data_IF_833619687987
#
_entry.id   IF_833619687987
#
_cell.length_a   1.000
_cell.length_b   1.000
_cell.length_c   1.000
_cell.angle_alpha   90.00
_cell.angle_beta   90.00
_cell.angle_gamma   90.00
#
_symmetry.space_group_name_H-M   'P 1'
#
loop_
_entity.id
_entity.type
_entity.pdbx_description
1 polymer ?
#
# COMPACT_ATOMS: atom_id res chain seq x y z
N UNK A 1 -10.18 18.72 39.66
CA UNK A 1 -9.92 18.45 38.02
C UNK A 1 -11.19 19.15 37.59
N UNK A 2 -11.56 20.50 38.14
CA UNK A 2 -12.30 21.79 37.65
C UNK A 2 -11.61 22.99 37.57
N UNK A 3 -10.69 22.97 37.86
CA UNK A 3 -9.69 24.24 38.15
C UNK A 3 -8.96 24.30 36.73
N UNK A 4 -8.94 22.88 35.85
CA UNK A 4 -8.33 22.61 34.34
C UNK A 4 -9.12 23.68 33.30
N UNK A 5 -10.31 23.54 33.39
CA UNK A 5 -11.35 23.29 32.12
C UNK A 5 -11.71 24.93 32.06
N UNK A 6 -11.56 26.17 33.34
CA UNK A 6 -11.59 27.06 33.04
C UNK A 6 -10.61 28.25 32.25
N UNK A 7 -9.37 27.93 32.12
CA UNK A 7 -8.98 28.62 31.39
C UNK A 7 -9.50 28.54 29.65
N UNK A 8 -10.53 27.38 29.49
CA UNK A 8 -11.24 27.29 27.98
C UNK A 8 -12.12 28.60 28.18
N UNK A 9 -12.59 28.92 29.54
CA UNK A 9 -13.77 29.74 29.50
C UNK A 9 -13.51 31.25 29.30
N UNK A 10 -11.86 31.54 29.40
CA UNK A 10 -11.54 32.77 29.33
C UNK A 10 -12.29 34.30 28.61
N UNK A 11 -12.91 35.02 29.27
CA UNK A 11 -13.32 35.89 28.23
C UNK A 11 -15.01 35.69 28.18
N UNK A 12 -15.09 34.36 28.13
CA UNK A 12 -16.77 34.04 28.17
C UNK A 12 -17.57 34.54 29.04
N UNK A 13 -17.49 35.18 30.25
CA UNK A 13 -18.60 35.90 30.64
C UNK A 13 -18.47 37.37 30.81
N UNK A 14 -17.80 38.05 30.13
CA UNK A 14 -17.57 39.02 29.67
C UNK A 14 -18.11 39.33 27.80
N UNK A 15 -17.99 38.39 27.25
CA UNK A 15 -19.06 38.43 26.35
C UNK A 15 -20.56 38.12 26.21
N UNK A 16 -21.05 37.39 27.40
CA UNK A 16 -22.15 36.85 27.43
C UNK A 16 -22.97 38.33 28.16
N UNK A 17 -22.18 38.89 29.43
CA UNK A 17 -22.59 39.48 30.09
C UNK A 17 -22.78 41.18 29.24
N UNK A 18 -22.03 41.42 27.99
CA UNK A 18 -22.24 42.45 27.07
C UNK A 18 -23.38 42.15 25.97
N UNK A 19 -23.16 40.77 25.48
CA UNK A 19 -23.99 40.69 24.50
C UNK A 19 -25.27 40.44 24.71
N UNK A 20 -25.57 39.76 26.03
CA UNK A 20 -26.89 39.55 26.30
C UNK A 20 -27.62 40.51 26.62
N UNK A 21 -26.92 41.66 27.44
CA UNK A 21 -27.27 42.92 28.49
C UNK A 21 -28.26 43.50 26.92
N UNK A 22 -27.06 43.57 25.27
CA UNK A 22 -27.05 44.69 23.99
C UNK A 22 -28.42 44.14 23.32
N UNK A 23 -28.25 42.66 23.43
CA UNK A 23 -29.46 41.92 22.10
C UNK A 23 -28.22 41.57 21.03
N UNK A 24 -26.98 42.18 20.95
CA UNK A 24 -26.27 41.94 19.74
C UNK A 24 -25.38 40.64 19.89
N UNK A 25 -25.56 40.24 18.08
CA UNK A 25 -24.79 39.27 18.09
C UNK A 25 -23.20 38.90 18.49
N UNK A 26 -22.60 37.90 18.45
CA UNK A 26 -21.04 38.03 18.78
C UNK A 26 -20.33 38.87 17.54
N UNK A 27 -19.15 39.54 17.98
CA UNK A 27 -18.32 40.23 17.04
C UNK A 27 -17.60 38.88 16.04
N UNK A 28 -16.93 39.61 15.30
CA UNK A 28 -15.91 38.57 14.69
C UNK A 28 -14.82 38.26 15.69
N UNK A 29 -14.48 39.09 16.56
CA UNK A 29 -13.21 39.08 16.82
C UNK A 29 -13.99 38.34 18.75
N UNK A 30 -14.81 38.52 18.95
CA UNK A 30 -15.11 37.54 19.95
C UNK A 30 -15.53 35.64 19.49
N UNK A 31 -15.84 35.52 18.46
CA UNK A 31 -15.88 34.51 17.49
C UNK A 31 -14.40 33.61 17.22
N UNK A 32 -13.89 34.44 16.68
CA UNK A 32 -12.18 34.32 16.65
C UNK A 32 -11.85 33.95 17.62
N UNK A 33 -12.19 34.33 18.98
CA UNK A 33 -11.50 34.30 20.14
C UNK A 33 -12.30 32.89 20.95
N UNK A 34 -13.13 32.41 20.77
CA UNK A 34 -14.11 31.51 20.89
C UNK A 34 -13.04 30.39 20.49
N UNK A 35 -13.20 30.11 19.27
CA UNK A 35 -12.42 29.37 18.31
C UNK A 35 -10.94 29.15 18.56
N UNK A 36 -9.73 30.12 18.98
CA UNK A 36 -9.20 29.97 19.29
C UNK A 36 -8.64 29.14 20.35
N UNK A 37 -9.52 29.74 21.43
CA UNK A 37 -9.92 28.49 22.81
C UNK A 37 -10.22 27.21 22.82
N UNK A 38 -11.18 26.93 21.65
CA UNK A 38 -11.28 25.56 21.28
C UNK A 38 -10.22 24.78 20.23
N UNK A 39 -9.57 25.33 19.93
CA UNK A 39 -8.44 24.80 19.22
C UNK A 39 -6.95 24.54 20.32
N UNK A 40 -7.19 24.92 21.20
CA UNK A 40 -6.31 25.15 22.33
C UNK A 40 -6.56 23.59 23.08
N UNK A 41 -7.45 23.69 22.98
CA UNK A 41 -8.69 22.78 24.05
C UNK A 41 -9.02 21.03 23.65
N UNK A 42 -8.29 21.28 22.34
CA UNK A 42 -7.86 19.60 21.52
C UNK A 42 -7.05 19.54 21.13
N UNK A 43 -5.85 20.23 21.13
CA UNK A 43 -3.93 20.59 20.98
C UNK A 43 -4.13 19.67 22.94
N UNK A 44 -4.75 20.50 23.58
CA UNK A 44 -4.25 19.96 25.17
C UNK A 44 -5.20 18.43 25.54
N UNK A 45 -6.12 17.91 24.94
CA UNK A 45 -6.33 16.76 24.73
C UNK A 45 -7.89 16.78 25.48
N UNK A 46 -8.15 17.42 25.77
CA UNK A 46 -9.52 17.51 26.77
C UNK A 46 -10.61 17.42 26.10
N UNK A 47 -11.47 16.32 26.81
CA UNK A 47 -12.68 15.60 26.15
C UNK A 47 -13.77 17.12 26.61
N UNK A 48 -14.56 16.95 24.57
CA UNK A 48 -15.35 17.87 24.28
C UNK A 48 -16.42 18.04 25.10
N UNK A 49 -17.11 16.40 25.86
CA UNK A 49 -18.24 16.65 27.20
C UNK A 49 -17.72 17.42 27.95
N UNK A 50 -16.47 17.53 28.36
CA UNK A 50 -16.20 18.44 29.51
C UNK A 50 -16.34 19.67 29.50
N UNK A 51 -15.90 20.01 28.32
CA UNK A 51 -15.74 21.53 28.21
C UNK A 51 -17.51 21.95 27.45
N UNK A 52 -17.94 21.38 26.70
CA UNK A 52 -19.41 21.91 26.84
C UNK A 52 -20.65 22.02 28.15
N UNK A 53 -19.75 21.14 29.14
CA UNK A 53 -20.81 21.29 30.54
C UNK A 53 -20.26 22.66 30.88
N UNK A 54 -18.84 23.13 31.35
CA UNK A 54 -18.12 24.04 31.62
C UNK A 54 -19.36 25.28 31.10
N UNK A 55 -18.90 25.36 29.74
CA UNK A 55 -19.45 26.72 29.17
C UNK A 55 -20.76 26.75 29.61
N UNK A 56 -21.71 25.96 29.28
CA UNK A 56 -23.60 25.56 30.14
C UNK A 56 -23.12 26.06 31.53
N UNK A 57 -22.80 25.80 32.32
CA UNK A 57 -22.02 25.59 33.88
C UNK A 57 -22.16 27.40 34.20
N UNK A 58 -21.18 27.78 33.01
CA UNK A 58 -20.55 29.19 33.13
C UNK A 58 -21.34 30.02 33.09
N UNK A 59 -22.27 29.63 31.85
CA UNK A 59 -23.69 30.54 31.07
C UNK A 59 -24.62 30.43 32.18
N UNK A 60 -25.00 29.64 33.15
CA UNK A 60 -25.91 29.32 33.84
C UNK A 60 -25.29 30.69 35.25
N UNK A 61 -24.37 30.29 35.86
CA UNK A 61 -23.65 30.96 36.74
C UNK A 61 -23.69 32.55 36.59
N UNK A 62 -23.69 33.01 35.39
CA UNK A 62 -23.21 34.90 35.06
C UNK A 62 -24.10 35.12 34.09
N UNK A 63 -25.82 34.73 34.06
CA UNK A 63 -26.70 35.10 33.62
C UNK A 63 -27.01 36.52 34.23
N UNK A 64 -26.85 37.48 33.19
CA UNK A 64 -27.23 38.72 32.94
C UNK A 64 -28.65 39.21 33.36
N UNK A 65 -29.27 39.86 34.88
CA UNK A 65 -30.32 39.84 34.90
C UNK A 65 -31.70 40.70 34.48
N UNK A 66 -30.66 41.84 33.11
CA UNK A 66 -31.48 42.32 32.24
C UNK A 66 -32.25 41.56 30.78
N UNK A 67 -31.59 40.75 30.48
CA UNK A 67 -31.59 39.59 29.76
C UNK A 67 -32.82 38.79 29.29
N UNK A 68 -33.23 39.08 28.45
CA UNK A 68 -34.33 37.99 28.61
C UNK A 68 -33.60 36.11 28.50
N UNK A 69 -34.06 35.19 28.64
CA UNK A 69 -33.92 33.36 28.86
C UNK A 69 -33.29 33.63 27.05
N UNK A 70 -34.03 33.61 26.24
CA UNK A 70 -33.72 33.29 24.78
C UNK A 70 -32.39 34.10 24.35
N UNK A 71 -32.34 35.64 25.06
CA UNK A 71 -31.38 36.34 24.04
C UNK A 71 -30.01 35.46 24.73
N UNK A 72 -29.54 35.02 26.24
CA UNK A 72 -29.00 34.45 26.45
C UNK A 72 -28.44 32.86 26.12
N UNK A 73 -29.21 32.35 25.94
CA UNK A 73 -29.34 31.04 25.44
C UNK A 73 -28.47 31.10 23.75
N UNK A 74 -29.18 31.97 23.02
CA UNK A 74 -28.68 32.73 21.97
C UNK A 74 -27.38 33.11 21.87
N UNK A 75 -26.65 33.45 22.38
CA UNK A 75 -25.28 33.97 22.87
C UNK A 75 -24.22 33.14 23.33
N UNK A 76 -25.01 32.12 24.42
CA UNK A 76 -24.32 30.72 24.77
C UNK A 76 -24.09 29.96 23.30
N UNK A 77 -25.47 29.58 22.55
CA UNK A 77 -25.29 28.92 21.21
C UNK A 77 -24.17 29.27 20.52
N UNK A 78 -24.09 30.88 19.95
CA UNK A 78 -23.05 31.56 19.15
C UNK A 78 -21.10 31.32 19.44
N UNK A 79 -21.48 31.27 21.05
CA UNK A 79 -20.12 31.21 21.54
C UNK A 79 -19.74 29.23 21.58
N UNK A 80 -20.20 28.57 21.89
CA UNK A 80 -20.50 27.12 21.97
C UNK A 80 -20.31 26.88 20.61
N UNK A 81 -20.99 27.21 19.32
CA UNK A 81 -20.58 26.73 18.22
C UNK A 81 -19.42 27.29 17.82
N UNK A 82 -18.89 28.73 18.10
CA UNK A 82 -17.55 28.93 17.39
C UNK A 82 -16.67 28.47 18.47
N UNK A 83 -16.63 27.96 19.28
CA UNK A 83 -15.47 26.96 20.44
C UNK A 83 -15.79 25.58 19.57
N UNK A 84 -16.74 24.68 19.39
CA UNK A 84 -16.80 23.71 18.54
C UNK A 84 -16.08 23.67 17.20
N UNK A 85 -16.08 24.84 16.54
CA UNK A 85 -15.88 24.51 15.14
C UNK A 85 -14.33 24.92 15.18
N UNK A 86 -13.61 25.50 16.50
CA UNK A 86 -12.09 25.65 16.71
C UNK A 86 -11.72 24.41 17.40
N UNK A 87 -12.26 23.91 18.07
CA UNK A 87 -12.03 22.46 18.65
C UNK A 87 -12.16 21.02 17.41
N UNK A 88 -13.01 21.02 16.51
CA UNK A 88 -13.14 20.00 15.57
C UNK A 88 -12.13 20.04 14.33
N UNK A 89 -11.85 21.43 14.55
CA UNK A 89 -11.17 21.91 13.40
C UNK A 89 -9.73 21.43 13.87
N UNK A 90 -9.16 21.84 14.81
CA UNK A 90 -7.40 21.41 15.92
C UNK A 90 -7.77 19.81 16.41
N UNK A 91 -8.86 19.67 16.37
CA UNK A 91 -9.00 17.92 16.12
C UNK A 91 -8.56 17.22 14.70
N UNK A 92 -9.18 17.45 13.79
CA UNK A 92 -9.10 16.76 12.45
C UNK A 92 -7.68 17.33 12.02
N UNK A 93 -7.07 18.01 12.55
CA UNK A 93 -5.57 18.50 11.98
C UNK A 93 -4.62 17.78 12.87
N UNK A 94 -4.70 17.39 14.14
CA UNK A 94 -4.35 16.44 14.71
C UNK A 94 -3.78 14.90 14.27
N UNK A 95 -5.59 14.33 13.73
CA UNK A 95 -5.73 13.40 13.10
C UNK A 95 -5.05 13.23 12.16
N UNK A 96 -4.83 14.33 11.19
CA UNK A 96 -4.57 14.11 10.13
C UNK A 96 -3.04 14.02 9.86
N UNK A 97 -2.49 14.89 11.16
CA UNK A 97 -0.88 14.78 11.14
C UNK A 97 -0.31 13.51 11.49
N UNK A 98 -1.42 13.16 12.50
CA UNK A 98 -1.26 11.43 13.15
C UNK A 98 -0.98 10.42 11.87
N UNK A 99 -1.62 10.77 10.80
CA UNK A 99 -2.08 9.83 9.86
C UNK A 99 -0.62 10.09 8.79
N UNK A 100 -0.55 11.33 8.59
CA UNK A 100 0.23 11.55 7.94
C UNK A 100 1.70 11.08 7.93
N UNK A 101 1.99 11.07 9.65
CA UNK A 101 3.57 10.55 10.11
C UNK A 101 3.03 9.26 10.08
N UNK A 102 2.13 8.52 10.27
CA UNK A 102 2.04 7.12 10.07
C UNK A 102 2.43 6.52 8.61
N UNK A 103 1.80 7.49 7.50
CA UNK A 103 2.30 6.93 6.47
C UNK A 103 3.19 7.35 5.88
N UNK A 104 4.42 8.65 6.21
CA UNK A 104 5.81 8.72 6.08
C UNK A 104 6.27 7.55 6.65
N UNK A 105 6.03 7.04 7.61
CA UNK A 105 6.84 6.20 8.48
C UNK A 105 6.77 4.77 8.11
N UNK A 106 5.70 4.38 7.41
CA UNK A 106 5.06 3.36 6.31
C UNK A 106 6.20 2.93 5.45
N UNK A 107 6.39 4.61 4.75
CA UNK A 107 7.08 4.42 3.41
C UNK A 107 8.33 4.78 3.29
N UNK A 108 8.97 5.23 4.63
CA UNK A 108 10.37 5.17 5.34
C UNK A 108 10.79 3.42 5.61
N UNK A 109 9.88 2.64 6.46
CA UNK A 109 10.13 1.67 6.53
C UNK A 109 9.97 0.64 5.40
N UNK A 110 9.20 0.54 4.33
CA UNK A 110 9.04 0.00 2.92
C UNK A 110 9.63 0.10 2.50
N UNK A 111 10.57 1.62 2.00
CA UNK A 111 12.16 1.87 1.16
C UNK A 111 13.30 1.18 2.06
N UNK A 112 12.95 1.21 3.35
CA UNK A 112 14.42 1.39 4.07
C UNK A 112 15.18 2.69 4.12
N UNK A 113 14.38 3.92 4.16
CA UNK A 113 14.93 4.85 4.14
C UNK A 113 14.46 5.59 5.93
N UNK A 114 15.48 6.18 6.23
CA UNK A 114 15.74 7.04 7.53
C UNK A 114 16.48 6.86 8.84
N UNK A 115 16.59 7.51 9.74
CA UNK A 115 17.28 7.22 10.66
C UNK A 115 16.76 6.00 11.12
N UNK A 116 18.15 4.94 11.63
CA UNK A 116 17.94 3.35 11.77
C UNK A 116 17.15 3.84 13.42
N UNK A 117 17.83 4.55 14.63
CA UNK A 117 16.84 5.11 16.07
C UNK A 117 15.66 5.46 15.59
N UNK A 118 15.08 6.42 15.10
CA UNK A 118 14.08 6.75 14.65
C UNK A 118 13.41 5.67 14.44
N UNK A 119 13.43 5.06 13.61
CA UNK A 119 12.71 3.78 12.80
C UNK A 119 12.50 2.70 13.68
N UNK A 120 13.52 2.21 14.73
CA UNK A 120 13.34 1.21 15.63
C UNK A 120 12.16 1.85 16.77
N UNK A 121 12.25 2.57 16.88
CA UNK A 121 11.91 3.51 18.55
C UNK A 121 10.18 3.45 17.85
N UNK A 122 9.70 4.19 16.53
CA UNK A 122 8.21 4.06 16.05
C UNK A 122 7.81 1.90 15.56
N UNK A 123 8.94 1.58 15.38
CA UNK A 123 8.80 0.07 14.86
C UNK A 123 7.99 -0.76 16.11
N UNK A 124 8.86 -0.57 17.62
CA UNK A 124 8.23 -1.00 18.35
C UNK A 124 6.70 -0.49 18.93
N UNK A 125 6.58 0.47 18.72
CA UNK A 125 5.59 0.95 19.26
C UNK A 125 3.72 0.59 17.90
N UNK A 126 4.22 0.25 16.86
CA UNK A 126 3.61 -1.04 15.75
C UNK A 126 3.44 -1.93 16.14
N UNK A 127 4.91 -2.59 17.06
CA UNK A 127 4.57 -4.02 17.68
C UNK A 127 6.44 -4.83 16.42
N UNK A 128 6.32 -4.13 15.82
CA UNK A 128 7.86 -4.80 14.87
C UNK A 128 9.27 -4.63 15.55
N UNK A 129 9.78 -5.70 15.98
CA UNK A 129 10.99 -6.07 16.75
C UNK A 129 12.23 -5.90 15.59
N UNK A 130 12.67 -5.31 15.55
CA UNK A 130 13.83 -4.98 14.10
C UNK A 130 15.28 -6.30 14.71
N UNK A 131 15.28 -6.72 15.83
CA UNK A 131 16.41 -7.82 15.90
C UNK A 131 15.76 -8.77 15.61
N UNK A 132 14.78 -8.96 15.19
CA UNK A 132 13.79 -10.39 14.28
C UNK A 132 13.71 -10.33 13.14
N UNK A 133 14.04 -11.33 12.14
CA UNK A 133 13.73 -11.64 10.49
C UNK A 133 12.15 -11.04 10.54
N UNK A 134 11.81 -10.30 9.41
CA UNK A 134 10.42 -10.29 9.09
C UNK A 134 10.02 -10.49 7.75
N UNK A 135 8.89 -10.84 7.10
CA UNK A 135 8.70 -10.98 5.94
C UNK A 135 7.38 -9.89 5.51
N UNK A 136 7.64 -9.78 4.62
CA UNK A 136 5.99 -8.52 3.58
C UNK A 136 5.84 -9.30 2.66
N UNK A 137 4.31 -9.41 2.72
CA UNK A 137 3.50 -9.66 1.95
C UNK A 137 2.50 -8.89 1.29
N UNK A 138 2.23 -8.76 -0.12
CA UNK A 138 1.75 -7.50 -0.77
C UNK A 138 0.34 -8.23 -1.92
N UNK A 139 -0.71 -7.83 -1.62
CA UNK A 139 -1.52 -8.07 -2.38
C UNK A 139 -2.11 -6.88 -3.67
N UNK A 140 -1.82 -7.76 -4.52
CA UNK A 140 -2.11 -6.83 -6.02
C UNK A 140 -3.76 -7.54 -6.32
N UNK A 141 -4.96 -6.71 -7.12
CA UNK A 141 -6.48 -6.96 -7.11
C UNK A 141 -6.47 -5.90 -8.25
N UNK A 142 -7.70 -7.02 -8.97
CA UNK A 142 -8.05 -6.20 -10.23
C UNK A 142 -8.17 -4.15 -10.41
N UNK A 143 -8.25 -3.67 -8.77
CA UNK A 143 -8.61 -2.38 -8.75
C UNK A 143 -7.53 -2.34 -7.79
N UNK A 144 -7.61 -0.94 -7.98
CA UNK A 144 -6.81 -0.22 -6.61
C UNK A 144 -6.93 -0.19 -5.36
N UNK A 145 -6.57 -0.26 -3.92
CA UNK A 145 -7.34 -0.14 -3.01
C UNK A 145 -6.67 1.12 -2.35
N UNK A 146 -7.65 1.87 -1.43
CA UNK A 146 -7.12 2.92 -0.26
C UNK A 146 -7.57 2.36 0.92
N UNK A 147 -7.39 3.13 2.00
CA UNK A 147 -7.47 2.92 3.27
C UNK A 147 -9.08 2.64 3.57
N UNK A 148 -9.65 4.12 2.67
CA UNK A 148 -11.18 3.79 2.92
C UNK A 148 -11.71 2.78 2.31
N UNK A 149 -11.55 1.80 1.36
CA UNK A 149 -12.08 0.46 0.86
C UNK A 149 -12.49 -0.43 1.82
N UNK A 150 -14.03 -0.88 1.62
CA UNK A 150 -14.11 -2.31 2.32
C UNK A 150 -13.29 -3.33 2.09
N UNK A 151 -12.74 -3.81 1.17
CA UNK A 151 -11.81 -4.89 1.57
C UNK A 151 -10.74 -5.07 1.79
N UNK A 152 -9.86 -3.73 2.38
CA UNK A 152 -8.78 -3.89 2.97
C UNK A 152 -9.37 -3.59 4.16
N UNK A 153 -10.48 -3.23 4.44
CA UNK A 153 -11.00 -3.30 6.14
C UNK A 153 -11.29 -4.33 6.45
N UNK A 154 -11.93 -5.43 5.70
CA UNK A 154 -12.56 -6.54 6.37
C UNK A 154 -10.89 -7.37 6.63
N UNK A 155 -10.42 -7.42 5.65
CA UNK A 155 -9.34 -8.11 5.51
C UNK A 155 -8.48 -7.64 6.88
N UNK A 156 -8.30 -6.16 7.07
CA UNK A 156 -7.91 -6.30 8.12
C UNK A 156 -8.56 -6.37 9.91
N UNK A 157 -9.64 -6.60 9.62
CA UNK A 157 -10.61 -6.88 10.70
C UNK A 157 -10.26 -8.01 11.03
N UNK A 158 -10.31 -9.04 9.69
CA UNK A 158 -10.60 -10.52 10.29
C UNK A 158 -9.03 -11.09 10.55
N UNK A 159 -8.05 -10.14 9.97
CA UNK A 159 -6.83 -10.54 10.11
C UNK A 159 -6.24 -10.36 11.59
N UNK A 160 -6.61 -9.24 12.51
CA UNK A 160 -6.04 -8.56 13.57
C UNK A 160 -7.08 -9.57 14.55
N UNK A 161 -8.36 -10.30 13.98
CA UNK A 161 -9.41 -10.57 15.05
C UNK A 161 -8.77 -11.94 15.22
N UNK A 162 -8.06 -12.87 14.32
CA UNK A 162 -7.62 -14.16 14.17
C UNK A 162 -5.76 -14.14 14.63
N UNK A 163 -5.44 -13.03 15.10
CA UNK A 163 -4.12 -13.29 15.56
C UNK A 163 -4.29 -11.64 16.55
N UNK A 164 -4.89 -11.89 17.16
CA UNK A 164 -4.89 -11.04 18.39
C UNK A 164 -3.27 -11.34 18.94
N UNK A 165 -2.94 -10.15 19.72
CA UNK A 165 -1.28 -9.92 20.41
C UNK A 165 -0.07 -10.62 19.37
N UNK A 166 -0.55 -10.66 17.89
CA UNK A 166 1.04 -11.02 17.57
C UNK A 166 1.35 -9.56 16.61
N UNK A 167 2.46 -9.52 16.58
CA UNK A 167 3.22 -8.11 16.28
C UNK A 167 3.23 -8.31 14.99
N UNK A 168 1.81 -7.67 14.42
CA UNK A 168 1.80 -7.88 12.76
C UNK A 168 1.17 -6.29 12.77
N UNK A 169 1.77 -5.55 11.30
CA UNK A 169 1.57 -4.71 10.80
C UNK A 169 0.44 -5.14 9.25
N UNK A 170 -0.48 -3.58 9.01
CA UNK A 170 -1.50 -3.95 7.71
C UNK A 170 -1.53 -2.76 7.45
N UNK A 171 -1.46 -2.55 6.45
CA UNK A 171 -1.44 -0.79 5.40
C UNK A 171 -1.77 -1.25 4.13
N UNK A 172 -2.32 0.00 3.52
CA UNK A 172 -1.99 0.07 2.05
C UNK A 172 -1.19 1.28 1.58
N UNK A 173 -0.95 0.50 0.13
CA UNK A 173 0.31 1.01 0.31
C UNK A 173 0.32 1.41 -1.70
N UNK A 174 0.25 2.25 -2.55
CA UNK A 174 -0.19 2.42 -4.01
C UNK A 174 -0.63 1.33 -4.72
N UNK A 175 -2.16 1.43 -3.80
CA UNK A 175 -3.51 0.68 -4.57
C UNK A 175 -3.40 -0.85 -4.03
N UNK A 176 -2.29 -1.21 -3.06
CA UNK A 176 -1.97 -2.73 -2.59
C UNK A 176 -2.31 -3.09 -1.11
N UNK A 177 -2.80 -4.15 -0.84
CA UNK A 177 -2.74 -4.46 0.28
C UNK A 177 -1.14 -4.73 0.88
N UNK A 178 -0.72 -4.46 2.08
CA UNK A 178 0.66 -4.47 2.58
C UNK A 178 0.27 -5.13 4.23
N UNK A 179 1.13 -6.57 4.31
CA UNK A 179 1.48 -7.06 5.32
C UNK A 179 2.52 -7.13 6.00
N UNK A 180 3.24 -6.98 7.20
CA UNK A 180 4.12 -7.36 7.84
C UNK A 180 4.13 -8.41 8.94
N UNK A 181 4.74 -9.70 9.11
CA UNK A 181 4.81 -9.98 10.31
C UNK A 181 6.18 -10.50 10.35
N UNK A 182 6.34 -11.34 11.63
CA UNK A 182 7.54 -11.97 12.04
C UNK A 182 7.75 -13.07 10.93
N UNK A 183 8.97 -13.43 10.70
CA UNK A 183 9.64 -14.36 9.61
C UNK A 183 9.05 -15.79 9.81
N UNK A 184 9.11 -16.03 11.33
CA UNK A 184 8.61 -17.18 11.67
C UNK A 184 7.70 -17.27 11.80
N UNK A 185 6.43 -16.55 11.22
CA UNK A 185 4.94 -16.76 11.57
C UNK A 185 4.38 -16.70 10.05
N UNK A 186 5.04 -17.70 9.32
CA UNK A 186 4.48 -17.78 8.26
C UNK A 186 2.80 -18.17 8.01
N UNK A 187 2.29 -18.61 8.65
CA UNK A 187 0.62 -19.21 8.86
C UNK A 187 -0.13 -17.38 9.11
N UNK A 188 0.21 -16.30 9.23
CA UNK A 188 0.06 -15.21 9.37
C UNK A 188 -0.45 -14.77 7.82
N UNK A 189 0.87 -14.88 6.94
CA UNK A 189 1.23 -14.27 5.93
C UNK A 189 0.20 -15.23 4.58
N UNK A 190 0.26 -16.88 4.98
CA UNK A 190 -0.63 -17.64 3.98
C UNK A 190 -1.60 -17.26 4.36
N UNK A 191 -2.44 -16.70 5.91
CA UNK A 191 -3.90 -16.36 6.05
C UNK A 191 -4.17 -14.86 5.69
N UNK A 192 -3.47 -14.16 5.58
CA UNK A 192 -3.26 -12.75 4.75
C UNK A 192 -4.25 -13.00 3.26
N UNK A 193 -2.87 -14.19 2.61
CA UNK A 193 -3.02 -14.16 1.14
C UNK A 193 -4.32 -14.71 1.14
N UNK A 194 -5.05 -15.72 1.74
CA UNK A 194 -6.53 -16.24 2.04
C UNK A 194 -7.68 -15.36 1.26
N UNK A 195 -7.34 -14.04 2.58
CA UNK A 195 -8.22 -13.25 2.91
C UNK A 195 -8.15 -12.54 1.55
N UNK A 196 -7.26 -11.74 1.07
CA UNK A 196 -7.06 -10.77 0.51
C UNK A 196 -7.90 -11.30 -1.10
N UNK A 197 -7.30 -12.91 -1.19
CA UNK A 197 -8.11 -13.42 -2.86
C UNK A 197 -9.38 -13.90 -2.05
N UNK A 198 -9.50 -13.90 -0.92
CA UNK A 198 -11.45 -14.13 -0.96
C UNK A 198 -12.18 -13.04 -0.99
N UNK A 199 -11.54 -11.46 -0.89
CA UNK A 199 -12.05 -10.25 -0.95
C UNK A 199 -12.38 -9.58 -1.78
N UNK A 200 -10.73 -10.04 -2.70
CA UNK A 200 -11.01 -9.65 -3.91
C UNK A 200 -11.64 -10.53 -5.37
N UNK A 201 -11.53 -11.68 -4.79
CA UNK A 201 -11.81 -12.77 -6.12
C UNK A 201 -10.48 -13.36 -7.04
N UNK A 202 -10.04 -12.49 -7.93
CA UNK A 202 -8.83 -12.01 -8.95
C UNK A 202 -7.53 -12.30 -8.05
N UNK A 203 -7.08 -11.56 -7.58
CA UNK A 203 -5.95 -10.67 -6.82
C UNK A 203 -4.86 -12.14 -6.57
N UNK A 204 -3.90 -11.60 -6.73
CA UNK A 204 -2.41 -11.95 -6.53
C UNK A 204 -2.00 -11.71 -5.46
N UNK A 205 -1.39 -12.21 -4.48
CA UNK A 205 -0.48 -12.08 -2.93
C UNK A 205 0.63 -12.93 -3.16
N UNK A 206 1.97 -11.86 -3.43
CA UNK A 206 3.11 -12.15 -2.98
C UNK A 206 3.98 -12.46 -1.73
N UNK A 207 4.55 -13.32 -1.53
CA UNK A 207 5.23 -12.79 0.07
C UNK A 207 7.21 -13.07 -0.13
N UNK A 208 7.62 -12.06 0.09
CA UNK A 208 8.84 -11.97 0.37
C UNK A 208 9.53 -12.36 1.18
N UNK A 209 10.80 -12.77 1.16
CA UNK A 209 12.02 -13.83 2.33
C UNK A 209 11.74 -12.69 2.97
N UNK A 210 11.91 -13.53 5.03
CA UNK A 210 12.34 -13.18 5.96
C UNK A 210 13.74 -12.68 5.87
N UNK A 211 13.47 -11.35 6.20
CA UNK A 211 15.10 -10.40 6.38
C UNK A 211 14.91 -9.58 7.83
N UNK A 212 15.82 -9.49 8.35
CA UNK A 212 16.42 -8.50 9.49
C UNK A 212 16.80 -7.16 9.60
N UNK A 213 15.96 -6.66 10.43
CA UNK A 213 15.90 -4.88 10.57
C UNK A 213 14.77 -4.61 9.54
N UNK A 214 15.36 -2.90 9.65
CA UNK A 214 14.18 -2.28 8.57
C UNK A 214 14.41 -2.42 7.31
N UNK A 215 15.76 -2.42 6.61
CA UNK A 215 16.17 -2.29 5.29
C UNK A 215 16.06 -3.75 4.69
N UNK A 216 16.05 -4.65 5.73
CA UNK A 216 15.80 -6.42 5.47
C UNK A 216 13.89 -6.12 5.26
N UNK A 217 13.14 -5.37 5.96
CA UNK A 217 11.71 -5.62 5.96
C UNK A 217 11.37 -4.81 4.31
N UNK A 218 12.34 -3.49 3.87
CA UNK A 218 12.68 -3.09 2.56
C UNK A 218 12.48 -3.89 1.56
N UNK A 219 13.62 -4.72 1.78
CA UNK A 219 13.94 -6.27 0.82
C UNK A 219 13.11 -6.83 0.74
N UNK A 220 12.25 -7.15 1.52
CA UNK A 220 11.25 -8.52 1.69
C UNK A 220 10.05 -7.69 0.98
N UNK A 221 9.82 -6.34 1.06
CA UNK A 221 8.75 -5.70 0.08
C UNK A 221 9.34 -5.64 -1.38
N UNK A 222 10.40 -5.27 -2.00
CA UNK A 222 10.74 -4.98 -3.01
C UNK A 222 10.58 -6.67 -3.81
N UNK A 223 11.31 -7.68 -3.15
CA UNK A 223 10.56 -9.16 -3.30
C UNK A 223 9.54 -9.38 -3.92
N UNK A 224 8.76 -8.83 -2.27
CA UNK A 224 7.33 -9.23 -3.23
C UNK A 224 6.88 -8.38 -4.11
N UNK A 225 6.52 -7.31 -4.61
CA UNK A 225 6.35 -6.49 -6.05
C UNK A 225 6.86 -6.80 -7.24
N UNK A 226 8.58 -7.65 -6.66
CA UNK A 226 9.70 -8.36 -7.96
C UNK A 226 8.44 -9.80 -8.52
N UNK A 227 7.98 -10.44 -7.13
CA UNK A 227 7.34 -11.77 -7.67
C UNK A 227 6.05 -11.42 -8.24
N UNK A 228 5.39 -10.18 -7.89
CA UNK A 228 4.11 -9.59 -8.67
C UNK A 228 4.01 -9.65 -10.48
N UNK A 229 5.22 -8.78 -10.42
CA UNK A 229 5.65 -8.18 -11.60
C UNK A 229 6.42 -9.07 -12.69
N UNK A 230 7.46 -10.31 -11.86
CA UNK A 230 7.49 -11.67 -12.66
C UNK A 230 6.42 -12.49 -12.97
N UNK A 231 5.41 -12.78 -12.19
CA UNK A 231 4.35 -13.51 -12.38
C UNK A 231 3.04 -12.65 -13.53
N UNK A 232 3.14 -11.22 -13.76
CA UNK A 232 2.23 -10.70 -14.82
C UNK A 232 3.09 -10.90 -16.00
N UNK A 233 4.82 -10.53 -16.14
CA UNK A 233 5.15 -10.91 -17.05
C UNK A 233 5.48 -12.60 -17.63
N UNK A 234 5.44 -13.26 -16.53
CA UNK A 234 5.51 -14.99 -17.48
C UNK A 234 3.93 -15.12 -17.57
N UNK A 235 2.74 -14.69 -16.98
CA UNK A 235 1.57 -15.65 -17.63
C UNK A 235 1.28 -16.26 -16.02
N UNK A 236 2.12 -16.32 -14.70
CA UNK A 236 2.03 -17.07 -13.24
C UNK A 236 0.30 -16.54 -12.84
N UNK A 237 -0.35 -17.22 -12.60
CA UNK A 237 -1.90 -17.45 -12.36
C UNK A 237 -1.91 -17.58 -11.05
N UNK A 238 -1.39 -18.40 -10.36
CA UNK A 238 -0.81 -18.93 -8.99
C UNK A 238 -1.25 -17.35 -7.61
N UNK A 239 -2.31 -18.23 -6.70
CA UNK A 239 -2.71 -16.75 -5.97
C UNK A 239 -1.69 -16.87 -4.97
N UNK A 240 -0.76 -17.20 -4.83
CA UNK A 240 0.15 -17.11 -3.60
C UNK A 240 1.52 -17.66 -4.68
N UNK A 241 2.39 -16.34 -4.49
CA UNK A 241 3.87 -16.34 -4.78
C UNK A 241 4.60 -16.17 -3.77
N UNK A 242 5.78 -16.78 -3.79
CA UNK A 242 6.44 -16.78 -3.19
C UNK A 242 7.80 -16.40 -3.48
N UNK A 243 8.48 -15.60 -3.11
CA UNK A 243 9.80 -14.73 -3.84
C UNK A 243 10.93 -15.68 -3.69
N UNK A 244 10.87 -16.71 -2.90
CA UNK A 244 11.62 -17.85 -2.85
C UNK A 244 11.46 -18.55 -3.89
N UNK A 245 10.64 -18.50 -4.31
CA UNK A 245 10.54 -19.60 -5.44
C UNK A 245 10.46 -19.13 -7.36
N UNK A 246 10.79 -17.93 -6.71
CA UNK A 246 11.22 -16.80 -8.07
C UNK A 246 12.75 -16.31 -8.03
N UNK A 247 13.30 -17.11 -7.23
CA UNK A 247 14.99 -16.37 -7.44
C UNK A 247 15.73 -16.30 -8.85
N UNK A 248 15.09 -17.28 -9.56
CA UNK A 248 15.81 -17.46 -10.88
C UNK A 248 15.86 -16.12 -11.72
N UNK A 249 14.78 -15.02 -11.72
CA UNK A 249 14.17 -14.11 -12.21
C UNK A 249 14.85 -13.14 -12.41
N UNK A 250 14.83 -12.84 -10.76
CA UNK A 250 15.37 -11.90 -10.22
C UNK A 250 17.51 -11.56 -10.55
N UNK A 251 17.83 -13.26 -10.51
CA UNK A 251 19.56 -13.19 -10.85
C UNK A 251 19.23 -12.85 -12.26
N UNK A 252 18.25 -13.38 -13.53
CA UNK A 252 18.58 -12.69 -14.64
C UNK A 252 18.96 -11.83 -15.34
N UNK A 253 17.85 -10.70 -14.18
CA UNK A 253 17.78 -9.48 -14.88
C UNK A 253 18.00 -8.46 -14.01
N UNK A 254 19.58 -9.14 -13.34
CA UNK A 254 20.64 -8.24 -12.14
C UNK A 254 21.09 -7.04 -13.63
N UNK A 255 21.66 -7.77 -13.99
CA UNK A 255 22.54 -7.39 -15.21
C UNK A 255 21.57 -7.14 -16.94
N UNK A 256 21.04 -5.97 -16.56
CA UNK A 256 19.74 -5.85 -17.69
C UNK A 256 20.45 -5.83 -18.79
N UNK A 257 21.25 -5.20 -18.84
CA UNK A 257 22.64 -4.83 -20.17
C UNK A 257 23.30 -6.24 -20.63
N UNK A 258 23.60 -6.97 -19.78
CA UNK A 258 23.70 -8.81 -20.14
C UNK A 258 22.67 -9.29 -21.39
N UNK A 259 21.60 -8.92 -20.34
CA UNK A 259 20.26 -9.53 -20.96
C UNK A 259 19.48 -9.10 -22.27
N UNK A 260 19.63 -7.72 -21.98
CA UNK A 260 19.24 -7.01 -23.24
C UNK A 260 20.54 -7.73 -24.76
N UNK A 261 21.51 -7.54 -24.47
CA UNK A 261 22.29 -7.96 -25.28
C UNK A 261 22.51 -9.29 -25.53
N UNK A 262 22.10 -11.03 -24.90
CA UNK A 262 21.50 -11.45 -24.95
C UNK A 262 20.80 -11.71 -25.48
N UNK A 263 18.99 -11.19 -25.74
CA UNK A 263 17.87 -11.19 -26.41
C UNK A 263 18.41 -10.62 -27.52
N UNK A 264 18.84 -9.42 -27.79
CA UNK A 264 19.26 -8.87 -28.99
C UNK A 264 19.97 -10.19 -29.88
N UNK A 265 21.29 -10.40 -29.98
CA UNK A 265 21.82 -11.51 -30.34
C UNK A 265 21.38 -12.65 -30.44
N UNK A 266 20.11 -13.02 -29.74
CA UNK A 266 19.90 -14.14 -30.05
C UNK A 266 18.72 -14.21 -30.59
N UNK A 267 17.74 -13.47 -30.45
CA UNK A 267 16.42 -13.41 -31.16
C UNK A 267 16.43 -12.29 -31.18
N UNK A 268 16.71 -11.26 -32.30
CA UNK A 268 16.77 -10.21 -32.71
C UNK A 268 16.69 -10.82 -34.30
N UNK A 269 17.70 -11.83 -34.82
CA UNK A 269 17.07 -12.52 -35.90
C UNK A 269 15.77 -12.68 -36.53
N UNK A 270 15.38 -12.43 -35.89
CA UNK A 270 13.63 -13.24 -35.77
C UNK A 270 12.81 -12.16 -36.32
N UNK A 271 13.39 -10.59 -36.02
CA UNK A 271 12.48 -9.35 -36.51
C UNK A 271 12.47 -9.64 -38.26
N UNK A 272 13.15 -10.13 -38.78
CA UNK A 272 13.94 -10.42 -40.20
C UNK A 272 12.48 -11.53 -41.00
N UNK A 273 11.82 -11.98 -39.87
CA UNK A 273 10.69 -13.41 -40.38
C UNK A 273 9.56 -12.26 -41.14
N UNK A 274 8.60 -13.04 -41.53
CA UNK A 274 7.31 -12.32 -42.26
C UNK A 274 6.23 -11.98 -41.25
N UNK A 275 5.54 -11.03 -40.43
CA UNK A 275 5.18 -10.92 -39.52
C UNK A 275 5.92 -10.36 -38.21
N UNK A 276 7.29 -9.97 -38.13
CA UNK A 276 8.47 -9.57 -37.66
C UNK A 276 8.60 -11.17 -36.46
N UNK A 277 9.21 -10.78 -35.09
CA UNK A 277 9.77 -11.58 -34.17
C UNK A 277 8.58 -12.39 -33.66
N UNK A 278 7.44 -11.58 -33.36
CA UNK A 278 6.43 -12.45 -32.28
C UNK A 278 5.67 -13.40 -32.76
N UNK A 279 5.17 -14.06 -33.94
CA UNK A 279 4.98 -15.46 -34.23
C UNK A 279 5.93 -16.63 -33.64
N UNK A 280 6.92 -16.00 -34.31
CA UNK A 280 8.31 -17.37 -33.82
C UNK A 280 8.74 -17.01 -32.31
N UNK A 281 8.73 -15.96 -31.64
CA UNK A 281 8.67 -15.68 -30.24
C UNK A 281 7.39 -16.74 -29.41
N UNK A 282 6.55 -16.23 -29.77
CA UNK A 282 5.22 -16.91 -29.20
C UNK A 282 5.38 -18.63 -29.47
N UNK A 283 5.78 -19.47 -30.62
CA UNK A 283 6.30 -20.51 -30.71
C UNK A 283 7.76 -21.23 -29.96
N UNK A 284 8.88 -20.77 -29.47
CA UNK A 284 9.35 -20.89 -28.49
C UNK A 284 8.75 -20.60 -27.40
N UNK A 285 8.31 -19.96 -26.50
CA UNK A 285 7.78 -19.47 -25.37
C UNK A 285 6.66 -20.87 -25.49
N UNK A 286 5.92 -21.52 -26.02
CA UNK A 286 5.36 -22.49 -25.61
C UNK A 286 6.08 -23.42 -25.97
N UNK A 287 6.41 -23.37 -26.79
CA UNK A 287 7.66 -25.27 -27.08
C UNK A 287 8.38 -25.20 -25.91
N UNK A 288 8.71 -24.30 -25.19
CA UNK A 288 9.94 -24.75 -23.69
C UNK A 288 8.57 -24.51 -22.86
N UNK A 289 7.61 -24.10 -22.73
CA UNK A 289 6.36 -24.06 -21.74
C UNK A 289 5.71 -25.45 -21.53
N UNK A 290 6.03 -26.30 -22.69
CA UNK A 290 5.48 -27.65 -22.71
C UNK A 290 6.22 -28.76 -22.60
N UNK A 291 7.70 -28.00 -22.26
CA UNK A 291 8.75 -29.42 -21.96
C UNK A 291 9.75 -29.71 -23.12
N UNK A 292 9.64 -28.93 -24.58
CA UNK A 292 10.72 -28.96 -25.81
C UNK A 292 9.29 -30.34 -26.27
N UNK A 293 8.10 -30.31 -26.02
CA UNK A 293 7.26 -31.30 -26.98
C UNK A 293 6.68 -30.81 -28.00
N UNK A 294 6.94 -31.42 -29.23
CA UNK A 294 6.23 -30.42 -30.25
C UNK A 294 4.37 -30.83 -30.16
N UNK A 295 4.26 -31.84 -30.41
CA UNK A 295 2.89 -32.45 -30.15
C UNK A 295 2.26 -31.66 -29.08
N UNK A 296 2.54 -31.25 -28.12
CA UNK A 296 1.80 -30.35 -27.09
C UNK A 296 2.00 -29.26 -27.45
N UNK A 297 3.09 -28.50 -28.24
CA UNK A 297 3.27 -27.00 -28.57
C UNK A 297 2.37 -27.00 -29.31
N UNK A 298 2.38 -27.34 -30.18
CA UNK A 298 1.42 -27.59 -31.72
C UNK A 298 0.12 -27.40 -31.17
N UNK A 299 -0.66 -28.17 -30.39
CA UNK A 299 -2.01 -28.30 -29.65
C UNK A 299 -2.08 -27.15 -29.05
N UNK A 300 -1.22 -26.59 -27.97
CA UNK A 300 -1.71 -25.21 -27.69
C UNK A 300 -1.51 -24.15 -28.56
N UNK A 301 -0.79 -24.13 -29.69
CA UNK A 301 -0.98 -22.95 -30.29
C UNK A 301 -1.62 -23.11 -31.72
N UNK A 302 -3.24 -23.92 -31.31
CA UNK A 302 -3.71 -24.42 -32.68
C UNK A 302 -3.34 -24.60 -34.08
N UNK A 303 -1.84 -25.81 -34.04
CA UNK A 303 -1.38 -26.11 -35.20
C UNK A 303 -1.16 -27.15 -35.56
N UNK A 304 -0.91 -27.80 -36.96
CA UNK A 304 -0.58 -29.04 -36.87
C UNK A 304 1.36 -28.96 -36.58
N UNK A 305 1.58 -30.38 -36.29
CA UNK A 305 3.23 -30.81 -35.63
C UNK A 305 3.79 -30.64 -36.78
N UNK A 306 3.53 -30.30 -37.97
CA UNK A 306 4.02 -30.33 -38.89
C UNK A 306 4.56 -28.60 -39.20
N UNK A 307 3.21 -27.77 -39.12
CA UNK A 307 3.75 -26.47 -39.29
C UNK A 307 4.10 -26.41 -38.41
N UNK A 308 4.29 -26.82 -37.02
CA UNK A 308 5.52 -26.37 -35.99
C UNK A 308 6.45 -26.87 -36.00
N UNK A 309 6.73 -27.90 -36.92
CA UNK A 309 8.37 -28.30 -36.94
C UNK A 309 8.99 -26.98 -37.98
N UNK A 310 8.19 -27.09 -38.58
CA UNK A 310 8.26 -25.88 -40.30
C UNK A 310 8.57 -24.15 -39.32
N UNK A 311 8.07 -24.25 -38.15
CA UNK A 311 8.26 -22.75 -37.53
C UNK A 311 9.67 -22.85 -36.87
N UNK A 312 10.07 -24.00 -36.15
CA UNK A 312 11.15 -24.25 -35.64
C UNK A 312 12.73 -24.33 -36.12
N UNK A 313 12.40 -25.27 -37.64
CA UNK A 313 13.19 -25.16 -38.68
C UNK A 313 13.57 -23.56 -38.96
N UNK A 314 12.17 -22.82 -39.44
CA UNK A 314 13.18 -21.31 -39.59
C UNK A 314 13.43 -21.07 -38.38
N UNK A 315 13.44 -20.54 -37.12
CA UNK A 315 14.29 -19.96 -36.13
C UNK A 315 15.35 -20.58 -36.22
N UNK A 316 16.10 -22.01 -36.36
CA UNK A 316 16.99 -22.52 -36.81
C UNK A 316 17.71 -21.36 -38.15
N UNK A 317 17.09 -21.77 -39.29
CA UNK A 317 17.68 -20.66 -40.50
C UNK A 317 17.83 -19.26 -39.71
N UNK A 318 16.67 -18.54 -39.19
CA UNK A 318 17.21 -17.21 -39.02
C UNK A 318 18.00 -16.91 -37.86
N UNK A 319 18.13 -17.64 -37.07
CA UNK A 319 19.26 -17.48 -35.39
C UNK A 319 20.48 -18.12 -35.50
N UNK A 320 20.67 -19.37 -36.10
CA UNK A 320 21.72 -20.43 -36.13
C UNK A 320 21.68 -21.08 -34.90
N UNK A 321 20.74 -21.18 -34.20
CA UNK A 321 20.40 -21.95 -33.27
C UNK A 321 18.96 -22.96 -32.98
N UNK A 322 19.73 -23.98 -32.87
CA UNK A 322 18.51 -25.19 -33.25
C UNK A 322 17.71 -25.09 -31.61
N UNK A 323 16.24 -25.13 -31.32
CA UNK A 323 15.43 -25.21 -30.30
C UNK A 323 15.25 -26.60 -29.81
N UNK A 324 15.83 -27.67 -30.77
CA UNK A 324 15.84 -29.00 -30.33
C UNK A 324 17.03 -29.59 -29.86
N UNK A 325 18.37 -28.68 -30.18
CA UNK A 325 19.27 -29.32 -29.53
C UNK A 325 19.79 -29.00 -28.40
N UNK A 326 20.07 -29.41 -27.58
CA UNK A 326 20.35 -29.55 -25.82
C UNK A 326 21.64 -28.30 -25.88
N UNK A 327 22.34 -28.48 -26.50
CA UNK A 327 23.46 -27.58 -26.50
C UNK A 327 23.19 -26.08 -27.28
N UNK A 328 22.51 -25.84 -27.45
CA UNK A 328 21.59 -24.31 -28.26
C UNK A 328 20.35 -24.02 -27.30
N UNK A 329 19.83 -25.04 -27.08
CA UNK A 329 19.01 -25.13 -26.25
C UNK A 329 18.50 -23.55 -25.06
N UNK A 330 19.62 -24.00 -24.18
CA UNK A 330 19.98 -23.02 -22.50
C UNK A 330 19.56 -21.76 -23.20
N UNK A 331 20.71 -21.49 -23.96
CA UNK A 331 20.94 -19.74 -24.28
C UNK A 331 19.40 -19.62 -25.14
N UNK A 332 18.99 -20.08 -25.90
CA UNK A 332 17.57 -19.93 -26.73
C UNK A 332 16.67 -19.38 -25.68
N UNK A 333 16.37 -20.87 -24.93
CA UNK A 333 15.39 -20.69 -23.49
C UNK A 333 15.78 -19.33 -22.90
N UNK A 334 16.78 -19.15 -22.22
CA UNK A 334 17.29 -17.71 -21.23
C UNK A 334 17.26 -16.65 -22.06
N UNK A 335 17.43 -16.37 -23.00
CA UNK A 335 16.58 -15.12 -24.23
C UNK A 335 15.14 -15.46 -24.08
N UNK A 336 14.71 -16.04 -24.50
CA UNK A 336 12.86 -16.16 -24.64
C UNK A 336 12.29 -15.96 -23.10
N UNK A 337 13.10 -16.31 -21.72
CA UNK A 337 12.68 -15.91 -20.27
C UNK A 337 12.79 -14.30 -20.73
N UNK A 338 14.42 -13.76 -20.86
CA UNK A 338 14.64 -12.60 -20.93
C UNK A 338 13.98 -11.54 -21.62
N UNK A 339 13.46 -11.46 -23.46
CA UNK A 339 12.74 -11.35 -23.91
C UNK A 339 11.62 -10.96 -22.71
N UNK A 340 10.61 -11.89 -22.64
CA UNK A 340 9.22 -12.29 -21.44
C UNK A 340 9.53 -11.14 -20.59
N UNK A 341 10.54 -10.92 -19.75
CA UNK A 341 11.02 -10.12 -18.92
C UNK A 341 11.37 -8.74 -18.73
N UNK A 342 12.01 -8.34 -20.23
CA UNK A 342 12.15 -7.46 -20.79
C UNK A 342 10.84 -6.45 -21.79
N UNK A 343 9.43 -7.43 -21.97
CA UNK A 343 8.57 -7.11 -22.94
C UNK A 343 8.50 -6.63 -24.24
N UNK A 344 9.60 -7.55 -24.37
CA UNK A 344 10.18 -7.49 -26.49
C UNK A 344 9.27 -8.53 -27.05
N UNK A 345 8.77 -8.47 -27.90
CA UNK A 345 9.28 -7.36 -29.05
C UNK A 345 8.11 -6.02 -28.52
N UNK A 346 7.29 -6.00 -27.66
CA UNK A 346 5.82 -4.97 -27.81
C UNK A 346 7.05 -3.64 -27.25
N UNK A 347 8.00 -3.40 -26.62
CA UNK A 347 9.00 -2.74 -26.42
C UNK A 347 10.33 -2.65 -26.62
N UNK A 348 10.76 -1.68 -27.48
CA UNK A 348 12.32 -1.57 -28.42
C UNK A 348 13.21 -2.20 -26.72
N UNK A 349 14.83 -2.80 -26.94
CA UNK A 349 15.48 -2.93 -26.02
C UNK A 349 16.22 -1.68 -25.59
#
# INVERSE_FOLDING_TARGET
>A
MECATDVFLEGFERILADAAATGRRLTRDEIESRRALGARAAEAGHGWRALVRAHLAAGSRNRPVPAGPDTVLAVIEQAVDAFADGYERAQRLVIRKEEAARREFIDDLLHGRGDPGHLAARCERFGLRLSRAHAVAVAEGPEKYDETDPAPRQVAGELFARFENRRILFTTKDGRMVCIAPGDQDDVLAHFARLAHAATGVGQVAVGRPRQGAVGIGHSYEEALNALDVAQRMGLDDPLLRAADLLVFPVLARDRQALVDLVHTTLGPLEQARGGAKPLLDTLTVYFDTGCVAAAAARHLSLSVRALTYRLARIRTLTGSDPTDPAHRYALQTAVIGARLLDWPNRPL
#
